data_IF_257677506417
#
_entry.id   IF_257677506417
#
_cell.length_a   1.000
_cell.length_b   1.000
_cell.length_c   1.000
_cell.angle_alpha   90.00
_cell.angle_beta   90.00
_cell.angle_gamma   90.00
#
_symmetry.space_group_name_H-M   'P 1'
#
loop_
_entity.id
_entity.type
_entity.pdbx_description
1 polymer ?
#
# COMPACT_ATOMS: atom_id res chain seq x y z
N UNK A 1 3.10 14.85 5.07
CA UNK A 1 2.24 14.07 4.82
C UNK A 1 1.84 12.86 5.76
N UNK A 2 1.63 12.14 6.55
CA UNK A 2 1.55 11.53 7.53
C UNK A 2 2.44 11.62 8.39
N UNK A 3 2.67 12.64 9.46
CA UNK A 3 3.82 12.38 10.18
C UNK A 3 3.00 12.18 11.60
N UNK A 4 4.11 11.82 12.10
CA UNK A 4 3.53 11.14 14.01
C UNK A 4 2.75 9.70 13.69
N UNK A 5 1.90 9.21 12.61
CA UNK A 5 1.64 7.80 12.82
C UNK A 5 2.17 6.94 13.38
N UNK A 6 1.79 6.33 14.63
CA UNK A 6 2.32 5.21 15.37
C UNK A 6 1.19 4.06 15.45
N UNK A 7 1.39 2.66 15.59
CA UNK A 7 0.60 1.84 16.36
C UNK A 7 -0.29 2.11 17.22
N UNK A 8 -0.09 3.15 18.32
CA UNK A 8 -0.45 3.13 19.02
C UNK A 8 -1.59 3.84 18.78
N UNK A 9 -2.22 4.57 17.93
CA UNK A 9 -3.28 5.57 17.15
C UNK A 9 -4.01 4.61 16.69
N UNK A 10 -3.62 3.03 16.24
CA UNK A 10 -4.53 1.98 15.04
C UNK A 10 -4.82 1.06 16.22
N UNK A 11 -6.38 0.76 15.96
CA UNK A 11 -6.91 -0.32 17.02
C UNK A 11 -7.07 -1.28 15.59
N UNK A 12 -5.84 -2.87 15.99
CA UNK A 12 -6.02 -3.85 15.40
C UNK A 12 -7.57 -4.64 15.49
N UNK A 13 -8.39 -5.35 14.86
CA UNK A 13 -8.90 -6.19 14.69
C UNK A 13 -8.98 -7.26 15.14
N UNK A 14 -7.68 -7.78 15.54
CA UNK A 14 -7.46 -9.26 16.18
C UNK A 14 -5.39 -9.16 16.39
N UNK A 15 -5.18 -10.01 17.48
CA UNK A 15 -3.54 -10.01 17.66
C UNK A 15 -3.02 -10.57 17.05
N UNK A 16 -3.45 -11.38 15.84
CA UNK A 16 -2.78 -12.02 14.30
C UNK A 16 -2.10 -11.13 13.26
N UNK A 17 -3.32 -9.55 13.05
CA UNK A 17 -2.57 -8.89 12.41
C UNK A 17 -1.73 -7.89 13.37
N UNK A 18 -1.85 -8.14 14.36
CA UNK A 18 -1.13 -6.86 15.00
C UNK A 18 -0.08 -7.51 15.06
N UNK A 19 0.43 -8.45 15.44
CA UNK A 19 1.53 -9.58 15.22
C UNK A 19 2.40 -9.20 13.96
N UNK A 20 1.70 -9.43 13.27
CA UNK A 20 2.01 -9.51 11.37
C UNK A 20 2.61 -7.73 11.41
N UNK A 21 2.24 -6.73 11.24
CA UNK A 21 2.22 -5.60 11.30
C UNK A 21 3.04 -5.20 12.17
N UNK A 22 2.97 -5.32 13.01
CA UNK A 22 4.26 -4.99 14.06
C UNK A 22 5.86 -5.82 13.91
N UNK A 23 5.41 -7.48 13.79
CA UNK A 23 6.76 -8.05 13.51
C UNK A 23 6.93 -7.35 11.98
N UNK A 24 6.82 -6.66 11.01
CA UNK A 24 7.18 -6.32 10.17
C UNK A 24 8.04 -5.09 10.27
N UNK A 25 7.43 -4.06 10.61
CA UNK A 25 8.15 -2.41 11.15
C UNK A 25 8.91 -3.14 11.95
N UNK A 26 8.95 -3.63 12.81
CA UNK A 26 9.89 -4.37 13.82
C UNK A 26 11.42 -4.51 13.49
N UNK A 27 11.02 -5.44 11.96
CA UNK A 27 12.17 -6.15 11.26
C UNK A 27 12.13 -5.44 9.90
N UNK A 28 12.22 -4.58 9.61
CA UNK A 28 12.55 -3.92 8.32
C UNK A 28 13.62 -3.74 7.85
N UNK A 29 14.66 -4.21 8.53
CA UNK A 29 16.29 -4.83 7.61
C UNK A 29 16.03 -6.42 7.15
N UNK A 30 15.29 -7.15 8.45
CA UNK A 30 15.02 -8.30 7.39
C UNK A 30 14.18 -8.34 6.49
N UNK A 31 13.01 -7.57 6.69
CA UNK A 31 11.84 -7.18 5.17
C UNK A 31 12.89 -6.70 4.37
N UNK A 32 13.80 -6.08 4.04
CA UNK A 32 14.04 -5.39 3.22
C UNK A 32 15.23 -6.80 2.45
N UNK A 33 16.20 -6.98 2.71
CA UNK A 33 16.89 -8.40 2.57
C UNK A 33 16.71 -9.59 1.87
N UNK A 34 14.86 -9.88 3.25
CA UNK A 34 14.18 -10.95 1.78
C UNK A 34 13.29 -10.39 1.25
N UNK A 35 13.21 -9.64 0.71
CA UNK A 35 12.01 -8.51 -0.15
C UNK A 35 11.06 -9.52 0.15
N UNK A 36 10.41 -8.81 1.09
CA UNK A 36 9.00 -9.21 1.95
C UNK A 36 7.85 -8.48 1.18
N UNK A 37 7.38 -8.58 0.22
CA UNK A 37 6.08 -7.73 -0.32
C UNK A 37 4.89 -8.23 0.39
N UNK A 38 4.01 -7.28 0.57
CA UNK A 38 2.37 -7.34 1.02
C UNK A 38 1.27 -6.69 0.04
N UNK A 39 0.84 -7.45 0.04
CA UNK A 39 -0.73 -7.11 -0.27
C UNK A 39 -1.65 -7.10 0.69
N UNK A 40 -2.41 -5.92 0.82
CA UNK A 40 -3.21 -5.02 1.76
C UNK A 40 -4.56 -4.68 1.14
N UNK A 41 -5.31 -5.90 1.46
CA UNK A 41 -6.65 -5.67 0.75
C UNK A 41 -7.85 -5.67 1.66
N UNK A 42 -9.15 -5.46 1.01
CA UNK A 42 -10.08 -5.17 2.06
C UNK A 42 -11.11 -3.91 1.50
N UNK A 43 -12.31 -3.68 1.87
CA UNK A 43 -13.31 -2.54 2.17
C UNK A 43 -12.76 -1.61 2.26
N UNK A 44 -13.58 -0.07 1.61
CA UNK A 44 -13.23 1.19 1.05
C UNK A 44 -12.78 1.23 2.96
N UNK A 45 -12.19 2.33 3.78
CA UNK A 45 -12.58 2.82 4.92
C UNK A 45 -11.17 2.32 6.02
N UNK A 46 -10.91 1.05 5.69
CA UNK A 46 -10.50 -0.35 7.07
C UNK A 46 -9.48 0.35 7.15
N UNK A 47 -8.64 1.16 6.59
CA UNK A 47 -7.46 1.68 7.12
C UNK A 47 -6.15 1.22 6.49
N UNK A 48 -6.14 0.89 5.48
CA UNK A 48 -5.28 0.07 4.42
C UNK A 48 -3.89 1.30 4.33
N UNK A 49 -4.52 2.71 4.02
CA UNK A 49 -3.80 3.65 3.74
C UNK A 49 -2.86 4.26 4.65
N UNK A 50 -3.68 4.04 6.05
CA UNK A 50 -2.93 4.23 7.70
C UNK A 50 -2.10 3.04 7.90
N UNK A 51 -2.33 2.27 7.96
CA UNK A 51 -1.40 0.82 7.80
C UNK A 51 -0.21 1.13 6.87
N UNK A 52 -0.13 1.13 6.03
CA UNK A 52 0.57 1.44 4.80
C UNK A 52 1.73 2.77 5.22
N UNK A 53 1.19 3.67 5.44
CA UNK A 53 1.69 5.16 5.32
C UNK A 53 2.48 4.69 7.25
N UNK A 54 2.35 3.91 8.08
CA UNK A 54 3.02 3.47 9.48
C UNK A 54 4.29 2.67 9.24
N UNK A 55 4.07 1.77 8.27
CA UNK A 55 4.79 0.62 7.89
C UNK A 55 6.02 1.91 7.09
N UNK A 56 6.02 2.51 5.96
CA UNK A 56 7.40 3.52 5.43
C UNK A 56 7.74 4.42 6.95
N UNK A 57 7.30 4.79 7.47
CA UNK A 57 7.33 5.84 8.78
C UNK A 57 8.51 4.99 9.29
N UNK A 58 8.27 3.79 9.86
CA UNK A 58 9.20 2.77 10.50
C UNK A 58 10.33 2.53 9.66
N UNK A 59 10.10 2.44 8.19
CA UNK A 59 11.41 1.83 7.48
C UNK A 59 11.70 3.47 7.80
N UNK A 60 11.85 4.50 7.14
CA UNK A 60 12.24 5.61 7.08
C UNK A 60 12.75 6.30 8.26
N UNK A 61 12.65 5.90 9.57
CA UNK A 61 13.28 6.13 10.69
C UNK A 61 14.66 4.76 10.78
N UNK A 62 14.43 4.06 10.20
CA UNK A 62 15.56 2.80 9.84
C UNK A 62 16.50 3.52 8.43
N UNK A 63 16.66 4.61 8.23
CA UNK A 63 17.01 5.11 7.04
C UNK A 63 17.02 4.26 5.63
N UNK A 64 15.96 4.05 5.74
CA UNK A 64 15.63 2.98 4.04
C UNK A 64 14.97 4.06 3.55
N UNK A 65 15.22 4.92 2.08
CA UNK A 65 14.58 5.47 1.33
C UNK A 65 12.86 5.13 0.94
N UNK A 66 11.69 6.05 1.36
CA UNK A 66 10.72 5.39 1.06
C UNK A 66 9.65 5.96 0.19
N UNK A 67 8.38 5.46 -0.14
CA UNK A 67 7.91 6.41 -1.23
C UNK A 67 6.20 5.98 -1.31
N UNK A 68 5.46 6.37 -1.16
CA UNK A 68 3.97 6.49 -1.90
C UNK A 68 3.39 6.84 -2.74
N UNK A 69 2.58 6.30 -3.66
CA UNK A 69 1.68 7.24 -4.63
C UNK A 69 0.32 6.07 -4.99
N UNK A 70 -0.65 6.85 -5.42
CA UNK A 70 -1.73 6.17 -5.72
C UNK A 70 -1.36 5.28 -7.44
N UNK A 71 -2.12 4.47 -7.47
CA UNK A 71 -1.42 3.60 -9.36
C UNK A 71 -2.10 4.67 -10.25
N UNK A 72 -3.12 5.50 -9.99
CA UNK A 72 -3.89 6.64 -11.16
C UNK A 72 -2.63 7.56 -11.04
N UNK A 73 -2.22 7.92 -9.54
CA UNK A 73 -0.93 8.96 -9.67
C UNK A 73 0.41 8.38 -10.48
N UNK A 74 0.95 7.56 -10.72
CA UNK A 74 1.93 6.78 -11.06
C UNK A 74 1.33 6.58 -12.94
N UNK A 75 0.50 6.25 -13.38
CA UNK A 75 0.03 6.36 -14.66
C UNK A 75 -0.10 7.68 -15.30
N UNK A 76 -0.44 8.28 -14.74
CA UNK A 76 -0.57 9.92 -15.01
C UNK A 76 0.46 10.45 -15.34
N UNK A 77 1.62 10.40 -14.22
CA UNK A 77 3.09 10.44 -14.26
C UNK A 77 3.62 10.78 -15.25
N UNK A 78 3.92 9.01 -15.67
CA UNK A 78 4.42 8.13 -16.57
C UNK A 78 3.99 8.22 -17.76
N UNK A 79 2.65 8.71 -18.58
CA UNK A 79 2.09 8.42 -19.98
C UNK A 79 2.48 10.73 -20.15
N UNK A 80 2.48 11.22 -18.79
CA UNK A 80 2.99 12.62 -19.31
C UNK A 80 4.28 12.95 -19.15
N UNK A 81 5.15 11.90 -19.30
CA UNK A 81 6.47 11.92 -19.38
C UNK A 81 7.12 12.48 -18.36
N UNK A 82 6.33 12.39 -16.74
CA UNK A 82 7.65 12.82 -15.84
C UNK A 82 7.98 11.98 -15.27
N UNK A 83 9.22 11.76 -14.47
CA UNK A 83 9.93 10.94 -13.89
C UNK A 83 9.08 10.09 -13.25
N UNK A 84 9.41 8.64 -12.89
CA UNK A 84 9.29 7.80 -12.09
C UNK A 84 10.21 7.47 -11.13
N UNK A 85 11.39 8.01 -11.64
CA UNK A 85 12.85 6.77 -11.19
C UNK A 85 12.58 6.97 -9.31
N UNK A 86 12.17 8.08 -8.72
CA UNK A 86 11.99 7.90 -7.16
C UNK A 86 11.06 6.89 -7.00
N UNK A 87 10.14 6.16 -7.80
CA UNK A 87 9.18 5.29 -7.01
C UNK A 87 9.73 3.96 -7.41
N UNK A 88 10.44 3.83 -8.76
CA UNK A 88 11.02 2.89 -9.24
C UNK A 88 12.45 2.03 -7.92
N UNK A 89 13.21 3.42 -7.89
CA UNK A 89 14.06 2.91 -7.27
C UNK A 89 14.18 2.79 -5.61
N UNK A 90 12.97 3.38 -4.97
CA UNK A 90 12.69 3.39 -3.66
C UNK A 90 13.44 2.20 -2.54
N UNK A 91 13.67 1.87 -1.82
CA UNK A 91 13.78 0.90 -0.68
C UNK A 91 12.38 0.47 -0.40
N UNK A 92 11.43 0.87 0.00
CA UNK A 92 10.02 0.51 0.05
C UNK A 92 9.11 1.38 -0.54
N UNK A 93 8.40 0.85 -1.57
CA UNK A 93 7.50 1.37 -2.33
C UNK A 93 6.26 1.24 -1.83
N UNK A 94 5.26 2.17 -1.56
CA UNK A 94 3.36 1.92 -1.65
C UNK A 94 2.78 2.35 -2.55
N UNK A 95 2.08 1.30 -3.29
CA UNK A 95 1.53 1.70 -4.63
C UNK A 95 0.17 1.49 -3.98
N UNK A 96 -0.81 2.64 -3.86
CA UNK A 96 -1.97 2.85 -3.08
C UNK A 96 -3.44 2.76 -3.43
N UNK A 97 -4.40 2.81 -3.53
CA UNK A 97 -5.58 2.91 -4.64
C UNK A 97 -5.07 1.64 -5.64
N UNK A 98 -4.85 0.75 -5.33
CA UNK A 98 -4.83 -0.13 -6.87
C UNK A 98 -6.29 -0.89 -6.86
N UNK A 99 -6.91 -0.84 -8.21
CA UNK A 99 -8.42 -1.06 -8.46
C UNK A 99 -9.16 -0.04 -8.41
N UNK A 100 -8.68 1.65 -7.87
CA UNK A 100 -9.70 2.77 -8.07
C UNK A 100 -9.80 3.65 -8.90
N UNK A 101 -8.90 3.36 -10.42
CA UNK A 101 -9.03 3.57 -11.50
C UNK A 101 -10.22 3.43 -12.35
N UNK A 102 -10.39 4.31 -12.75
CA UNK A 102 -12.23 4.25 -13.31
C UNK A 102 -12.45 3.23 -14.50
N UNK A 103 -10.87 3.55 -15.18
CA UNK A 103 -10.87 2.11 -16.52
C UNK A 103 -9.40 1.96 -16.71
N UNK A 104 -8.81 0.63 -16.62
CA UNK A 104 -7.79 0.18 -16.69
C UNK A 104 -8.20 0.53 -18.55
N UNK A 105 -7.87 1.62 -19.21
CA UNK A 105 -7.93 2.21 -20.63
C UNK A 105 -6.72 1.68 -21.47
N UNK A 106 -6.14 0.53 -21.14
CA UNK A 106 -5.16 0.16 -22.49
C UNK A 106 -4.12 -0.99 -21.52
N UNK A 107 -3.74 -2.11 -22.29
CA UNK A 107 -2.52 -2.96 -21.68
C UNK A 107 -1.87 -2.26 -21.28
N UNK A 108 -1.38 -0.79 -22.08
CA UNK A 108 0.05 -0.45 -21.25
C UNK A 108 -0.04 0.13 -20.29
N UNK A 109 -1.42 0.11 -19.20
CA UNK A 109 -1.70 0.78 -17.98
C UNK A 109 -0.98 -0.63 -16.69
N UNK A 110 -1.80 -1.92 -17.96
CA UNK A 110 -1.39 -3.36 -16.95
C UNK A 110 0.08 -3.58 -16.97
N UNK A 111 0.56 -3.36 -17.97
CA UNK A 111 2.30 -3.54 -18.76
C UNK A 111 3.24 -2.28 -17.45
N UNK A 112 2.81 -1.22 -17.28
CA UNK A 112 3.17 -0.11 -16.24
C UNK A 112 3.47 -0.70 -14.95
N UNK A 113 2.34 -1.50 -14.24
CA UNK A 113 2.44 -2.01 -13.17
C UNK A 113 3.18 -3.03 -12.75
N UNK A 114 3.27 -3.97 -14.15
CA UNK A 114 3.90 -5.30 -14.29
C UNK A 114 5.36 -5.01 -14.42
N UNK A 115 6.05 -4.12 -15.38
CA UNK A 115 7.22 -3.76 -15.51
C UNK A 115 7.51 -3.79 -14.01
N UNK A 116 7.11 -2.33 -13.46
CA UNK A 116 7.63 -2.12 -12.15
C UNK A 116 7.37 -3.29 -11.46
N UNK A 117 6.80 -3.95 -11.00
CA UNK A 117 6.94 -5.13 -9.85
C UNK A 117 7.88 -5.85 -10.65
N UNK A 118 8.42 -6.18 -11.66
CA UNK A 118 9.34 -7.01 -12.01
C UNK A 118 10.87 -6.46 -11.78
N UNK A 119 11.03 -4.84 -12.07
CA UNK A 119 11.67 -4.22 -11.58
C UNK A 119 12.28 -4.48 -10.87
N UNK A 120 11.50 -4.23 -9.65
CA UNK A 120 11.32 -4.43 -8.64
C UNK A 120 11.81 -5.39 -7.72
N UNK A 121 11.28 -6.29 -8.31
CA UNK A 121 12.02 -7.68 -7.57
C UNK A 121 13.21 -8.10 -8.23
N UNK A 122 13.60 -7.77 -9.36
CA UNK A 122 14.80 -8.28 -9.65
C UNK A 122 16.31 -7.54 -8.66
N UNK A 123 15.67 -6.48 -7.86
CA UNK A 123 16.13 -5.25 -7.00
C UNK A 123 16.13 -5.44 -5.84
N UNK A 124 15.35 -6.56 -5.60
CA UNK A 124 14.98 -6.68 -4.04
C UNK A 124 14.16 -5.29 -3.50
N UNK A 125 13.67 -5.12 -4.11
CA UNK A 125 12.87 -4.01 -3.05
C UNK A 125 11.40 -4.00 -2.88
N UNK A 126 11.16 -4.25 -1.08
CA UNK A 126 10.14 -4.46 -0.95
C UNK A 126 8.88 -3.74 -1.66
N UNK A 127 7.85 -4.16 -1.73
CA UNK A 127 6.85 -3.33 -2.55
C UNK A 127 5.51 -3.53 -1.29
N UNK A 128 4.63 -2.18 -1.04
CA UNK A 128 3.42 -2.54 -0.48
C UNK A 128 2.45 -2.41 -1.22
N UNK A 129 1.32 -3.37 -2.22
CA UNK A 129 0.11 -2.87 -2.76
C UNK A 129 -1.34 -2.57 -1.94
N UNK A 130 -1.63 -1.45 -1.95
CA UNK A 130 -3.06 -1.69 -1.61
C UNK A 130 -4.21 -1.62 -2.16
N UNK A 131 -5.18 -2.38 -2.04
CA UNK A 131 -6.02 -2.76 -2.71
C UNK A 131 -7.72 -2.36 -2.15
N UNK A 132 -8.62 -1.90 -2.51
CA UNK A 132 -10.31 -2.20 -2.35
C UNK A 132 -10.98 -3.60 -2.75
N UNK A 133 -9.84 -4.12 -3.94
CA UNK A 133 -10.68 -5.10 -4.32
C UNK A 133 -10.12 -6.51 -3.76
N UNK A 134 -11.16 -7.77 -3.94
CA UNK A 134 -10.52 -8.78 -3.43
C UNK A 134 -9.51 -9.21 -4.36
N UNK A 135 -9.14 -10.79 -4.11
CA UNK A 135 -8.15 -11.09 -4.92
C UNK A 135 -8.80 -11.84 -6.33
N UNK A 136 -10.08 -12.11 -6.39
CA UNK A 136 -10.77 -12.67 -7.65
C UNK A 136 -11.00 -11.24 -8.40
N UNK A 137 -11.37 -10.01 -7.91
CA UNK A 137 -11.37 -9.05 -8.90
C UNK A 137 -10.31 -8.57 -9.13
N UNK A 138 -9.38 -8.68 -8.55
CA UNK A 138 -7.76 -8.25 -8.90
C UNK A 138 -7.50 -9.08 -9.90
N UNK A 139 -7.67 -10.14 -10.05
CA UNK A 139 -7.33 -11.27 -11.41
C UNK A 139 -8.10 -10.42 -12.42
N UNK A 140 -9.33 -10.32 -12.23
CA UNK A 140 -10.29 -10.26 -13.46
C UNK A 140 -10.03 -8.89 -13.82
N UNK A 141 -9.65 -7.72 -12.79
CA UNK A 141 -9.07 -6.61 -13.83
C UNK A 141 -7.61 -6.75 -13.65
N UNK A 142 -6.66 -7.66 -13.81
CA UNK A 142 -5.13 -6.91 -14.11
C UNK A 142 -5.26 -7.97 -14.71
N UNK A 143 -5.03 -9.03 -15.03
CA UNK A 143 -5.14 -10.54 -15.83
C UNK A 143 -4.17 -10.98 -14.81
N UNK A 144 -3.92 -12.80 -16.08
CA UNK A 144 -3.21 -14.00 -14.79
C UNK A 144 -1.36 -13.29 -14.45
N UNK A 145 -1.19 -12.51 -15.46
CA UNK A 145 0.13 -12.86 -15.21
C UNK A 145 0.51 -11.76 -14.38
N UNK A 146 -0.20 -10.53 -13.47
CA UNK A 146 -0.47 -9.68 -12.88
C UNK A 146 -0.71 -10.50 -11.39
N UNK A 147 -1.73 -11.63 -11.65
CA UNK A 147 -2.00 -12.49 -10.54
C UNK A 147 -1.24 -13.55 -10.32
N UNK A 148 -0.45 -13.68 -11.05
CA UNK A 148 0.61 -14.80 -10.50
C UNK A 148 1.99 -13.64 -9.87
N UNK A 149 2.21 -12.53 -10.33
CA UNK A 149 3.21 -12.36 -9.56
C UNK A 149 2.55 -12.00 -7.91
N UNK A 150 1.22 -12.28 -7.87
CA UNK A 150 0.66 -12.07 -6.30
C UNK A 150 1.42 -13.21 -5.26
N UNK A 151 1.89 -14.27 -6.14
CA UNK A 151 2.62 -15.15 -5.56
C UNK A 151 3.95 -15.08 -4.59
N UNK A 152 3.86 -13.71 -5.05
CA UNK A 152 5.42 -13.07 -4.38
C UNK A 152 5.41 -12.37 -2.85
N UNK A 153 3.97 -12.14 -3.08
CA UNK A 153 3.27 -10.71 -1.54
C UNK A 153 2.71 -12.06 -0.85
N UNK A 154 3.20 -11.33 0.50
CA UNK A 154 2.32 -11.84 1.62
C UNK A 154 0.87 -11.37 1.72
N UNK A 155 -0.36 -11.92 1.40
CA UNK A 155 -1.74 -11.50 1.50
C UNK A 155 -2.01 -11.16 2.50
N UNK A 156 -2.34 -9.96 3.07
CA UNK A 156 -3.58 -9.61 4.32
C UNK A 156 -4.36 -8.98 4.06
N UNK A 157 -5.46 -9.42 4.52
CA UNK A 157 -6.93 -8.87 4.36
C UNK A 157 -7.23 -8.07 5.79
N UNK A 158 -7.42 -7.35 5.59
CA UNK A 158 -7.86 -6.06 6.35
C UNK A 158 -9.38 -5.76 6.37
N UNK A 159 -10.14 -6.28 7.48
CA UNK A 159 -11.38 -6.06 8.15
C UNK A 159 -11.33 -5.23 8.89
N UNK A 160 -12.72 -4.48 8.92
CA UNK A 160 -12.82 -3.32 9.75
C UNK A 160 -13.93 -2.62 10.02
N UNK A 161 -14.89 -1.79 10.83
CA UNK A 161 -15.54 -0.36 10.20
C UNK A 161 -14.89 0.32 9.92
N UNK A 162 -15.98 1.06 9.03
CA UNK A 162 -15.15 2.21 8.20
C UNK A 162 -14.94 3.59 8.94
N UNK A 163 -13.95 3.79 9.86
CA UNK A 163 -12.86 4.75 10.48
C UNK A 163 -13.24 6.15 9.90
N UNK A 164 -13.55 6.00 8.93
CA UNK A 164 -13.84 8.04 8.57
C UNK A 164 -15.12 8.13 8.95
N UNK A 165 -16.36 7.85 8.85
CA UNK A 165 -17.29 8.20 9.53
C UNK A 165 -17.22 8.47 11.40
N UNK A 166 -16.34 7.84 11.92
CA UNK A 166 -15.99 8.17 13.31
C UNK A 166 -15.05 9.39 13.50
N UNK A 167 -13.67 9.50 12.71
CA UNK A 167 -13.42 10.62 12.77
C UNK A 167 -14.10 11.98 12.40
N UNK A 168 -14.93 11.49 11.07
CA UNK A 168 -15.83 12.74 11.05
C UNK A 168 -16.75 13.39 11.74
N UNK A 169 -17.21 12.69 12.83
CA UNK A 169 -18.10 12.83 13.88
C UNK A 169 -17.53 13.46 14.95
N UNK A 170 -16.25 12.68 15.54
CA UNK A 170 -15.43 13.46 16.86
C UNK A 170 -15.31 14.59 16.25
N UNK A 171 -14.24 15.47 14.71
CA UNK A 171 -14.17 16.47 14.65
C UNK A 171 -15.09 17.42 14.70
N UNK A 172 -16.93 17.18 13.67
CA UNK A 172 -17.64 17.82 13.94
C UNK A 172 -17.97 18.19 15.65
N UNK A 173 -18.33 17.27 16.27
CA UNK A 173 -18.41 17.37 18.27
C UNK A 173 -17.55 18.15 18.69
N UNK A 174 -16.16 18.12 18.60
CA UNK A 174 -15.31 19.10 18.52
C UNK A 174 -15.59 20.24 18.44
N UNK A 175 -15.83 20.78 16.92
CA UNK A 175 -16.44 21.80 17.01
C UNK A 175 -17.40 22.61 17.80
N UNK A 176 -18.26 21.99 18.15
CA UNK A 176 -19.73 21.94 18.82
C UNK A 176 -19.05 22.58 20.19
N UNK A 177 -17.98 22.22 20.70
CA UNK A 177 -17.72 22.32 22.22
C UNK A 177 -16.66 23.40 22.00
N UNK A 178 -16.58 24.40 21.50
CA UNK A 178 -15.59 25.79 21.46
C UNK A 178 -17.18 27.08 21.65
#
# INVERSE_FOLDING_TARGET
MYQGLTWDNYVFPNSALEKLLKGYTDNCHSMYEDNVNLLLYGSNGVGKTYISSIILQYCYSYYFSTRMVTFKELINKTFSGESTEDYRNAHFLVIDELGAEISLKSDAEKSLLEDLLKYRFSKGYPTILCSNLDLEALKNRYGNTFFSMLSEFVKVKIVGQDGRQDAFRQKKALQFLK
#
